data_IF_269737065354
#
_entry.id   IF_269737065354
#
_cell.length_a   1.000
_cell.length_b   1.000
_cell.length_c   1.000
_cell.angle_alpha   90.00
_cell.angle_beta   90.00
_cell.angle_gamma   90.00
#
_symmetry.space_group_name_H-M   'P 1'
#
loop_
_entity.id
_entity.type
_entity.pdbx_description
1 polymer ?
#
# COMPACT_ATOMS: atom_id res chain seq x y z
N UNK A 1 21.72 -4.31 -18.45
CA UNK A 1 20.46 -5.17 -17.95
C UNK A 1 19.84 -4.07 -16.49
N UNK A 2 20.59 -3.88 -15.59
CA UNK A 2 20.77 -3.39 -14.16
C UNK A 2 19.52 -2.32 -14.50
N UNK A 3 19.41 -1.20 -15.28
CA UNK A 3 18.45 -0.20 -14.96
C UNK A 3 17.35 -0.64 -15.45
N UNK A 4 17.30 -1.56 -16.59
CA UNK A 4 15.92 -1.90 -17.18
C UNK A 4 14.70 -2.87 -15.96
N UNK A 5 15.90 -3.65 -14.98
CA UNK A 5 15.15 -4.15 -13.89
C UNK A 5 15.43 -2.94 -12.81
N UNK A 6 15.51 -2.31 -12.35
CA UNK A 6 15.44 -0.85 -11.65
C UNK A 6 14.14 -0.08 -12.00
N UNK A 7 14.02 -0.05 -13.48
CA UNK A 7 12.61 1.08 -14.06
C UNK A 7 11.83 -0.50 -13.66
N UNK A 8 11.76 -1.09 -13.89
CA UNK A 8 10.40 -1.65 -14.35
C UNK A 8 9.89 -2.47 -12.45
N UNK A 9 10.66 -2.36 -11.81
CA UNK A 9 11.14 -2.07 -9.98
C UNK A 9 10.16 -1.37 -9.88
N UNK A 10 10.78 -0.17 -10.47
CA UNK A 10 10.06 1.62 -9.57
C UNK A 10 8.26 1.51 -10.29
N UNK A 11 8.20 0.72 -11.89
CA UNK A 11 7.03 1.19 -12.48
C UNK A 11 5.80 -0.20 -11.90
N UNK A 12 6.47 -1.01 -11.61
CA UNK A 12 5.72 -2.16 -10.47
C UNK A 12 5.42 -1.74 -9.18
N UNK A 13 6.18 -0.79 -8.35
CA UNK A 13 5.78 0.00 -7.04
C UNK A 13 4.99 1.05 -6.88
N UNK A 14 4.87 2.11 -8.58
CA UNK A 14 4.19 3.20 -8.77
C UNK A 14 2.46 2.71 -8.78
N UNK A 15 2.33 1.24 -9.99
CA UNK A 15 1.22 0.36 -9.93
C UNK A 15 0.30 -0.08 -8.82
N UNK A 16 1.58 -0.57 -7.91
CA UNK A 16 0.72 -0.80 -6.79
C UNK A 16 0.13 0.19 -5.50
N UNK A 17 1.43 1.22 -5.22
CA UNK A 17 0.77 2.58 -4.29
C UNK A 17 -0.17 2.69 -5.10
N UNK A 18 -1.07 3.03 -6.66
CA UNK A 18 -2.27 3.60 -6.70
C UNK A 18 -3.51 2.29 -6.42
N UNK A 19 -3.11 1.19 -6.71
CA UNK A 19 -4.26 -0.01 -6.55
C UNK A 19 -4.53 0.30 -5.17
N UNK A 20 -3.46 0.38 -4.26
CA UNK A 20 -3.85 0.75 -2.65
C UNK A 20 -4.49 1.76 -2.47
N UNK A 21 -4.24 3.03 -2.66
CA UNK A 21 -5.37 4.20 -2.81
C UNK A 21 -6.36 3.79 -3.31
N UNK A 22 -6.85 3.43 -4.99
CA UNK A 22 -8.25 2.90 -5.16
C UNK A 22 -8.69 2.03 -4.19
N UNK A 23 -8.02 0.81 -3.59
CA UNK A 23 -9.13 0.17 -2.43
C UNK A 23 -9.48 0.98 -1.54
N UNK A 24 -8.71 1.72 -1.05
CA UNK A 24 -9.06 2.58 0.48
C UNK A 24 -9.68 3.85 0.41
N UNK A 25 -9.33 4.42 -1.29
CA UNK A 25 -10.90 5.50 -1.55
C UNK A 25 -12.23 5.18 -2.08
N UNK A 26 -12.25 3.52 -2.42
CA UNK A 26 -13.50 2.91 -2.85
C UNK A 26 -14.35 2.15 -1.36
N UNK A 27 -13.39 1.87 -0.47
CA UNK A 27 -14.03 0.80 0.31
C UNK A 27 -13.76 1.78 1.95
N UNK A 28 -12.56 2.39 2.14
CA UNK A 28 -12.55 3.12 3.65
C UNK A 28 -12.02 4.75 3.14
N UNK A 29 -12.69 5.40 3.00
CA UNK A 29 -12.18 6.91 2.24
C UNK A 29 -11.70 7.73 3.49
N UNK A 30 -12.05 7.34 4.63
CA UNK A 30 -11.03 8.03 5.79
C UNK A 30 -10.01 8.05 6.50
N UNK A 31 -9.64 6.89 6.15
CA UNK A 31 -7.95 6.42 6.01
C UNK A 31 -7.25 6.43 4.49
N UNK A 32 -7.95 7.27 3.45
CA UNK A 32 -6.89 7.58 2.51
C UNK A 32 -5.50 8.42 3.09
N UNK A 33 -5.76 9.27 3.51
CA UNK A 33 -4.82 10.26 4.29
C UNK A 33 -3.34 9.30 5.09
N UNK A 34 -3.81 8.42 5.80
CA UNK A 34 -2.76 7.42 6.21
C UNK A 34 -2.31 6.90 5.54
N UNK A 35 -3.21 5.88 4.61
CA UNK A 35 -2.77 5.20 3.19
C UNK A 35 -1.68 5.75 2.41
N UNK A 36 -2.05 7.02 2.07
CA UNK A 36 -1.27 7.59 1.19
C UNK A 36 0.61 7.84 2.14
N UNK A 37 0.14 8.46 3.21
CA UNK A 37 1.73 8.65 4.21
C UNK A 37 2.47 7.03 4.26
N UNK A 38 1.53 5.85 4.37
CA UNK A 38 2.51 4.80 4.10
C UNK A 38 2.65 4.27 2.91
N UNK A 39 2.41 4.50 1.90
CA UNK A 39 2.50 4.21 0.34
C UNK A 39 3.67 4.65 0.14
N UNK A 40 3.92 6.46 0.34
CA UNK A 40 4.77 6.66 0.04
C UNK A 40 6.65 6.46 0.78
N UNK A 41 5.85 6.18 2.02
CA UNK A 41 7.57 5.82 3.20
C UNK A 41 7.72 3.99 2.74
N UNK A 42 6.82 3.27 2.26
CA UNK A 42 7.14 1.70 1.46
C UNK A 42 8.19 2.23 0.17
N UNK A 43 9.33 1.15 0.64
CA UNK A 43 10.22 0.97 -0.70
C UNK A 43 10.48 -0.59 -1.32
N UNK A 44 9.53 -1.28 -0.39
CA UNK A 44 9.67 -3.01 -0.69
C UNK A 44 8.65 -3.30 -1.41
N UNK A 45 8.41 -3.45 -2.83
CA UNK A 45 7.31 -3.65 -3.18
C UNK A 45 6.15 -4.95 -3.08
N UNK A 46 7.13 -6.09 -2.32
CA UNK A 46 6.30 -7.15 -1.28
C UNK A 46 5.75 -6.21 0.20
N UNK A 47 6.52 -5.14 0.59
CA UNK A 47 5.53 -4.68 1.68
C UNK A 47 4.43 -4.34 1.54
N UNK A 48 4.40 -3.43 0.20
CA UNK A 48 3.39 -3.02 -0.48
C UNK A 48 2.28 -3.20 -1.28
N UNK A 49 2.76 -4.71 -1.45
CA UNK A 49 1.69 -5.97 -1.47
C UNK A 49 1.03 -7.01 -0.74
N UNK A 50 1.92 -6.84 0.25
CA UNK A 50 1.51 -7.73 1.31
C UNK A 50 0.30 -6.81 2.55
N UNK A 51 0.37 -5.42 2.29
CA UNK A 51 -0.50 -4.33 2.51
C UNK A 51 -1.62 -4.32 1.98
N UNK A 52 -1.33 -4.31 0.74
CA UNK A 52 -3.23 -4.44 -0.06
C UNK A 52 -3.60 -5.58 -0.08
N UNK A 53 -2.93 -7.12 0.16
CA UNK A 53 -3.68 -7.86 0.98
C UNK A 53 -4.61 -7.85 2.22
N UNK A 54 -3.65 -7.11 3.42
CA UNK A 54 -4.33 -7.18 4.52
C UNK A 54 -5.43 -6.10 4.44
N UNK A 55 -5.49 -4.76 3.87
CA UNK A 55 -6.33 -3.85 3.40
C UNK A 55 -7.85 -4.58 2.55
N UNK A 56 -7.48 -5.82 1.67
CA UNK A 56 -8.96 -5.89 1.16
C UNK A 56 -9.55 -7.14 2.35
N UNK A 57 -8.42 -7.95 3.12
CA UNK A 57 -9.39 -8.61 4.04
C UNK A 57 -10.39 -7.80 5.09
N UNK A 58 -9.87 -6.47 5.30
CA UNK A 58 -10.60 -5.62 6.43
C UNK A 58 -11.84 -5.53 5.87
N UNK A 59 -12.79 -5.85 7.11
CA UNK A 59 -14.37 -5.84 7.41
C UNK A 59 -14.75 -4.15 7.55
N UNK A 60 -13.94 -3.15 8.38
CA UNK A 60 -14.01 -2.33 8.38
C UNK A 60 -12.80 -1.01 8.71
N UNK A 61 -12.89 -0.25 8.97
CA UNK A 61 -11.97 1.07 8.42
C UNK A 61 -11.20 0.78 10.15
N UNK A 62 -11.55 0.77 11.12
CA UNK A 62 -10.45 0.14 12.41
C UNK A 62 -9.65 -1.00 11.24
N UNK A 63 -10.08 -1.49 11.21
CA UNK A 63 -9.05 -3.25 10.89
C UNK A 63 -8.34 -2.65 9.47
N UNK A 64 -8.85 -1.91 8.67
CA UNK A 64 -8.28 -0.50 7.81
C UNK A 64 -7.11 -0.12 8.31
N UNK A 65 -7.25 0.48 9.16
CA UNK A 65 -6.25 1.10 9.84
C UNK A 65 -5.37 0.45 11.06
N UNK A 66 -5.59 -0.38 11.29
CA UNK A 66 -5.15 -0.74 12.16
C UNK A 66 -3.49 -1.95 11.02
N UNK A 67 -4.04 -1.96 9.59
CA UNK A 67 -3.12 -2.90 8.54
C UNK A 67 -2.32 -1.81 7.98
N UNK A 68 -2.82 -0.57 8.44
CA UNK A 68 -1.82 0.45 7.61
C UNK A 68 -0.72 0.96 8.61
N UNK A 69 -1.68 1.06 9.88
CA UNK A 69 -0.06 1.27 10.94
C UNK A 69 0.34 -0.24 11.55
N UNK A 70 0.46 -1.20 10.87
CA UNK A 70 1.17 -2.46 11.31
C UNK A 70 2.29 -2.45 10.26
N UNK A 71 2.58 -1.52 9.49
CA UNK A 71 3.66 -1.25 8.44
C UNK A 71 5.52 -1.01 9.40
N UNK A 72 4.63 0.27 10.30
CA UNK A 72 5.52 1.16 11.05
C UNK A 72 6.39 -0.32 12.28
N UNK A 73 5.78 -1.19 12.59
CA UNK A 73 6.08 -2.26 14.09
C UNK A 73 6.93 -3.31 13.46
N UNK A 74 7.81 -3.15 12.89
CA UNK A 74 9.26 -3.83 12.16
C UNK A 74 10.31 -3.65 12.11
#
# INVERSE_FOLDING_TARGET
IEKGREEEREEWLRRQRQLLMTIVQMHFPNTASLAQQQVDAIKEPEVLQSLIFKVLESQTEEQATESLLSINQK
#
